data_IF_107568034244
#
_entry.id   IF_107568034244
#
_cell.length_a   1.000
_cell.length_b   1.000
_cell.length_c   1.000
_cell.angle_alpha   90.00
_cell.angle_beta   90.00
_cell.angle_gamma   90.00
#
_symmetry.space_group_name_H-M   'P 1'
#
loop_
_entity.id
_entity.type
_entity.pdbx_description
1 polymer ?
#
# COMPACT_ATOMS: atom_id res chain seq x y z
N UNK A 1 -36.82 7.30 26.79
CA UNK A 1 -36.17 7.39 25.87
C UNK A 1 -34.92 6.66 25.72
N UNK A 2 -35.04 5.83 25.06
CA UNK A 2 -34.26 4.52 24.32
C UNK A 2 -32.80 4.98 24.25
N UNK A 3 -32.00 5.06 25.19
CA UNK A 3 -30.16 5.02 24.40
C UNK A 3 -30.08 3.95 23.62
N UNK A 4 -30.30 3.37 22.60
CA UNK A 4 -30.01 2.91 21.44
C UNK A 4 -28.93 3.53 20.87
N UNK A 5 -27.79 2.52 21.39
CA UNK A 5 -26.19 3.14 20.34
C UNK A 5 -26.57 3.00 19.03
N UNK A 6 -26.65 4.02 18.21
CA UNK A 6 -26.79 3.64 16.95
C UNK A 6 -25.70 2.51 16.05
N UNK A 7 -25.75 1.91 15.10
CA UNK A 7 -24.91 1.14 14.44
C UNK A 7 -23.29 1.59 13.96
N UNK A 8 -24.20 3.17 13.49
CA UNK A 8 -22.20 4.06 13.29
C UNK A 8 -21.32 4.22 14.52
N UNK A 9 -22.09 4.40 15.91
CA UNK A 9 -21.83 4.62 17.08
C UNK A 9 -20.64 3.40 17.45
N UNK A 10 -21.65 2.40 17.41
CA UNK A 10 -20.89 0.69 17.92
C UNK A 10 -19.95 0.72 16.91
N UNK A 11 -20.16 0.96 15.68
CA UNK A 11 -18.49 0.38 14.72
C UNK A 11 -17.41 1.35 15.33
N UNK A 12 -17.83 2.78 15.48
CA UNK A 12 -16.92 4.05 16.16
C UNK A 12 -16.30 3.17 17.21
N UNK A 13 -16.95 2.79 17.99
CA UNK A 13 -16.66 2.40 19.67
C UNK A 13 -15.69 0.65 19.58
N UNK A 14 -15.80 0.28 17.78
CA UNK A 14 -15.14 -0.95 18.17
C UNK A 14 -13.81 -0.70 17.23
N UNK A 15 -13.71 0.21 16.76
CA UNK A 15 -12.37 0.95 16.05
C UNK A 15 -11.60 1.33 17.04
N UNK A 16 -12.15 2.35 17.69
CA UNK A 16 -11.40 2.87 19.02
C UNK A 16 -10.66 1.87 20.17
N UNK A 17 -11.94 0.81 20.05
CA UNK A 17 -11.22 -0.58 20.99
C UNK A 17 -10.06 -0.87 20.31
N UNK A 18 -10.06 -1.24 19.17
CA UNK A 18 -9.05 -1.83 18.65
C UNK A 18 -8.01 -0.78 18.07
N UNK A 19 -7.78 0.77 18.46
CA UNK A 19 -6.53 1.20 18.24
C UNK A 19 -6.21 1.30 19.62
N UNK A 20 -7.11 1.25 20.79
CA UNK A 20 -6.17 0.86 22.24
C UNK A 20 -5.51 -0.28 22.56
N UNK A 21 -6.23 -1.20 21.77
CA UNK A 21 -5.35 -2.37 22.02
C UNK A 21 -4.36 -2.63 21.63
N UNK A 22 -4.33 -1.96 20.38
CA UNK A 22 -3.38 -1.79 19.85
C UNK A 22 -1.65 -1.07 20.08
N UNK A 23 -1.96 0.01 20.10
CA UNK A 23 -1.46 0.82 21.26
C UNK A 23 -0.67 0.67 22.04
N UNK A 24 -1.82 -0.37 22.86
CA UNK A 24 -1.55 -0.14 24.28
C UNK A 24 -0.09 -2.00 24.14
N UNK A 25 -0.26 -2.72 22.86
CA UNK A 25 -0.05 -3.67 23.16
C UNK A 25 2.33 -3.21 22.32
N UNK A 26 1.77 -2.39 21.34
CA UNK A 26 3.20 -1.78 20.61
C UNK A 26 4.05 -0.78 22.09
N UNK A 27 3.10 -0.03 23.34
CA UNK A 27 3.64 0.11 24.08
C UNK A 27 4.22 -0.43 25.10
N UNK A 28 3.70 -1.35 25.57
CA UNK A 28 4.24 -2.81 25.72
C UNK A 28 5.41 -3.07 25.88
N UNK A 29 5.69 -3.61 24.19
CA UNK A 29 6.80 -3.90 23.81
C UNK A 29 8.11 -2.82 23.54
N UNK A 30 7.47 -1.61 23.71
CA UNK A 30 8.81 -0.33 23.36
C UNK A 30 8.64 -0.15 22.04
N UNK A 31 7.96 -0.43 21.25
CA UNK A 31 7.84 -0.45 19.56
C UNK A 31 6.86 0.73 19.06
N UNK A 32 7.20 1.62 18.35
CA UNK A 32 6.17 2.25 17.07
C UNK A 32 5.51 0.98 16.62
N UNK A 33 4.34 1.24 16.28
CA UNK A 33 3.35 1.24 15.30
C UNK A 33 3.97 1.63 14.01
N UNK A 34 4.01 -0.13 12.84
CA UNK A 34 4.62 0.14 11.53
C UNK A 34 4.06 1.43 10.87
N UNK A 35 4.58 2.47 10.03
CA UNK A 35 4.03 3.40 9.48
C UNK A 35 4.12 3.24 8.29
N UNK A 36 2.89 3.31 7.18
CA UNK A 36 2.69 3.47 6.10
C UNK A 36 3.66 3.90 4.82
N UNK A 37 4.08 4.74 5.40
CA UNK A 37 4.82 5.56 4.44
C UNK A 37 6.61 5.03 4.43
N UNK A 38 6.94 3.65 5.15
CA UNK A 38 8.14 3.47 5.19
C UNK A 38 8.23 2.00 4.37
N UNK A 39 9.76 1.81 3.93
CA UNK A 39 9.52 0.62 3.22
C UNK A 39 9.27 -0.63 4.47
N UNK A 40 8.91 -1.87 3.89
CA UNK A 40 8.52 -2.79 4.63
C UNK A 40 10.14 -3.72 5.03
N UNK A 41 10.13 -3.59 6.05
CA UNK A 41 11.74 -4.55 6.52
C UNK A 41 10.98 -5.96 6.90
N UNK A 42 11.11 -6.97 6.80
CA UNK A 42 10.48 -8.37 7.74
C UNK A 42 11.57 -8.89 8.62
N UNK A 43 12.83 -8.28 8.50
CA UNK A 43 13.61 -7.93 9.83
C UNK A 43 13.72 -7.36 11.38
N UNK A 44 12.35 -5.84 10.71
CA UNK A 44 11.46 -5.38 11.58
C UNK A 44 10.85 -5.83 12.93
N UNK A 45 11.18 -5.57 14.24
CA UNK A 45 10.87 -6.16 15.31
C UNK A 45 9.31 -5.71 15.21
N UNK A 46 9.05 -4.13 15.04
CA UNK A 46 7.88 -3.95 14.64
C UNK A 46 6.96 -4.36 13.91
N UNK A 47 7.00 -5.02 12.64
CA UNK A 47 6.39 -5.60 11.78
C UNK A 47 6.43 -7.20 12.19
N UNK A 48 7.44 -7.54 13.13
CA UNK A 48 7.27 -9.06 13.68
C UNK A 48 6.16 -8.80 14.99
N UNK A 49 5.98 -7.87 15.48
CA UNK A 49 4.70 -7.81 16.23
C UNK A 49 3.44 -7.35 15.85
N UNK A 50 3.32 -6.74 14.51
CA UNK A 50 2.31 -6.95 13.81
C UNK A 50 1.71 -8.57 13.37
N UNK A 51 2.36 -9.66 13.51
CA UNK A 51 2.11 -10.52 13.39
C UNK A 51 1.49 -11.24 15.14
N UNK A 52 1.82 -10.80 16.19
CA UNK A 52 1.38 -11.51 17.29
C UNK A 52 -0.47 -11.24 16.85
N UNK A 53 -0.79 -12.52 17.30
CA UNK A 53 -1.83 -12.78 17.65
C UNK A 53 -2.98 -11.97 17.95
N UNK A 54 -3.12 -11.32 19.00
CA UNK A 54 -3.52 -10.40 19.38
C UNK A 54 -3.50 -9.01 18.63
N UNK A 55 -2.49 -8.89 18.26
CA UNK A 55 -2.46 -7.66 17.17
C UNK A 55 -3.42 -7.98 15.75
N UNK A 56 -2.75 -8.82 15.26
CA UNK A 56 -3.70 -9.49 14.10
C UNK A 56 -5.29 -9.44 14.57
N UNK A 57 -5.67 -9.75 15.33
CA UNK A 57 -7.35 -9.84 16.25
C UNK A 57 -7.18 -8.40 16.06
N UNK A 58 -6.92 -7.38 16.70
CA UNK A 58 -6.96 -6.32 16.78
C UNK A 58 -7.58 -5.81 15.61
N UNK A 59 -6.70 -5.86 14.55
CA UNK A 59 -6.69 -5.55 13.50
C UNK A 59 -7.68 -5.52 12.18
N UNK A 60 -7.57 -6.68 12.43
CA UNK A 60 -9.02 -7.62 11.40
C UNK A 60 -10.33 -6.92 12.15
N UNK A 61 -10.74 -6.58 13.53
CA UNK A 61 -11.90 -6.19 13.90
C UNK A 61 -11.68 -4.50 13.46
N UNK A 62 -10.62 -4.05 13.45
CA UNK A 62 -10.56 -2.41 13.15
C UNK A 62 -10.63 -2.40 11.58
N UNK A 63 -9.84 -2.96 11.47
CA UNK A 63 -10.38 -3.14 8.99
C UNK A 63 -11.60 -3.42 9.10
N UNK A 64 -12.20 -4.46 9.78
CA UNK A 64 -13.60 -4.81 9.12
C UNK A 64 -14.63 -4.05 9.85
N UNK A 65 -14.34 -2.95 10.67
CA UNK A 65 -15.04 -1.97 11.03
C UNK A 65 -15.32 -0.75 10.28
N UNK A 66 -14.19 -0.04 9.87
CA UNK A 66 -13.64 0.89 8.80
C UNK A 66 -14.35 0.52 7.32
N UNK A 67 -14.77 -0.70 6.75
CA UNK A 67 -14.85 -1.19 5.84
C UNK A 67 -16.33 -0.72 6.06
N UNK A 68 -17.14 -1.44 6.85
CA UNK A 68 -18.61 -1.39 7.37
C UNK A 68 -19.42 0.25 7.06
N UNK A 69 -18.47 0.85 8.36
CA UNK A 69 -18.93 2.38 8.35
C UNK A 69 -18.83 3.11 6.80
N UNK A 70 -17.54 2.34 6.10
CA UNK A 70 -17.24 3.14 4.93
C UNK A 70 -18.48 2.62 4.01
N UNK A 71 -18.93 1.31 3.98
CA UNK A 71 -20.40 1.15 3.12
C UNK A 71 -21.68 1.86 3.40
N UNK A 72 -21.67 1.62 4.78
CA UNK A 72 -22.80 2.44 5.10
C UNK A 72 -22.79 4.27 4.97
N UNK A 73 -21.95 4.75 5.08
CA UNK A 73 -21.64 6.33 4.41
C UNK A 73 -21.47 6.72 3.22
N UNK A 74 -21.38 5.77 2.63
CA UNK A 74 -20.86 6.05 0.75
C UNK A 74 -22.83 5.76 0.57
N UNK A 75 -22.73 6.47 -0.92
CA UNK A 75 -23.46 6.33 -1.93
C UNK A 75 -23.86 5.01 -2.58
N UNK A 76 -24.83 4.35 -2.21
CA UNK A 76 -24.72 2.47 -2.81
C UNK A 76 -24.24 2.66 -4.58
N UNK A 77 -24.67 3.48 -5.34
CA UNK A 77 -24.43 3.21 -6.54
C UNK A 77 -22.75 3.77 -6.78
N UNK A 78 -22.34 5.08 -5.82
CA UNK A 78 -20.79 5.10 -6.40
C UNK A 78 -19.88 3.90 -5.55
N UNK A 79 -20.45 2.92 -4.44
CA UNK A 79 -20.01 1.56 -4.09
C UNK A 79 -19.92 0.53 -5.21
N UNK A 80 -21.25 0.49 -6.03
CA UNK A 80 -20.98 -0.71 -7.01
C UNK A 80 -20.21 0.24 -8.36
N UNK A 81 -20.00 1.48 -8.61
CA UNK A 81 -19.28 1.56 -9.79
C UNK A 81 -17.89 1.59 -9.58
N UNK A 82 -17.62 1.84 -7.96
CA UNK A 82 -15.78 1.77 -7.75
C UNK A 82 -15.30 0.29 -7.95
N UNK A 83 -16.45 -0.72 -7.60
CA UNK A 83 -16.07 -2.34 -7.34
C UNK A 83 -16.23 -2.53 -9.40
N UNK A 84 -17.14 -1.93 -9.83
CA UNK A 84 -17.15 -2.06 -11.80
C UNK A 84 -15.49 -1.46 -12.09
N UNK A 85 -15.30 -0.75 -11.72
CA UNK A 85 -13.78 -0.31 -12.04
C UNK A 85 -12.45 -0.95 -11.23
N UNK A 86 -12.65 -2.22 -10.40
CA UNK A 86 -11.42 -2.18 -9.34
C UNK A 86 -10.59 -3.04 -10.42
N UNK A 87 -10.91 -3.74 -11.15
CA UNK A 87 -9.86 -4.03 -12.27
C UNK A 87 -8.90 -3.53 -12.95
N UNK A 88 -9.00 -2.06 -12.34
CA UNK A 88 -7.94 -0.78 -13.14
C UNK A 88 -6.60 -1.35 -12.18
N UNK A 89 -6.66 -1.77 -10.39
CA UNK A 89 -6.12 -1.51 -9.71
C UNK A 89 -4.95 -3.30 -9.68
N UNK A 90 -5.80 -4.15 -10.49
CA UNK A 90 -4.93 -5.58 -10.98
C UNK A 90 -4.12 -4.95 -12.27
N UNK A 91 -4.94 -4.31 -13.08
CA UNK A 91 -4.24 -4.07 -14.44
C UNK A 91 -2.80 -3.22 -13.74
N UNK A 92 -2.64 -2.27 -13.11
CA UNK A 92 -1.82 -1.31 -12.57
C UNK A 92 -0.67 -1.77 -11.89
N UNK A 93 -1.13 -2.66 -10.92
CA UNK A 93 0.09 -3.63 -10.13
C UNK A 93 0.62 -4.79 -11.04
N UNK A 94 -0.54 -5.39 -11.75
CA UNK A 94 0.80 -5.85 -12.81
C UNK A 94 1.04 -5.49 -13.82
N UNK A 95 1.25 -3.91 -14.39
CA UNK A 95 2.12 -2.77 -15.24
C UNK A 95 3.40 -3.04 -14.33
N UNK A 96 3.38 -2.26 -13.21
CA UNK A 96 4.42 -1.74 -11.73
C UNK A 96 5.21 -2.88 -12.06
N UNK A 97 4.75 -4.74 -11.46
CA UNK A 97 5.25 -5.58 -11.74
C UNK A 97 6.41 -5.68 -13.21
N UNK A 98 5.77 -5.96 -14.33
CA UNK A 98 6.49 -6.24 -15.13
C UNK A 98 7.47 -4.89 -15.73
N UNK A 99 7.45 -4.34 -15.19
CA UNK A 99 8.42 -2.91 -15.21
C UNK A 99 9.21 -2.37 -14.08
N UNK A 100 9.54 -3.32 -13.58
CA UNK A 100 10.29 -3.77 -12.58
C UNK A 100 10.16 -1.65 -11.79
N UNK A 101 8.80 -1.01 -11.51
CA UNK A 101 9.05 -0.01 -10.94
C UNK A 101 9.20 0.02 -9.78
N UNK A 102 9.04 -0.93 -8.46
CA UNK A 102 9.28 -1.25 -7.07
C UNK A 102 10.85 -0.75 -6.95
N UNK A 103 11.45 -1.73 -7.61
CA UNK A 103 13.25 -1.64 -7.86
C UNK A 103 13.65 -0.39 -8.39
N UNK A 104 13.02 0.23 -8.90
CA UNK A 104 13.70 1.71 -10.18
C UNK A 104 13.01 2.63 -7.91
N UNK A 105 12.10 2.68 -8.01
CA UNK A 105 11.49 3.12 -6.61
C UNK A 105 12.83 3.01 -5.14
N UNK A 106 12.78 1.72 -5.14
CA UNK A 106 13.97 1.29 -4.11
C UNK A 106 15.06 2.13 -4.18
N UNK A 107 16.15 1.83 -5.17
CA UNK A 107 17.14 2.37 -5.44
C UNK A 107 17.17 3.96 -5.11
N UNK A 108 15.76 4.80 -5.45
CA UNK A 108 15.13 6.20 -5.22
C UNK A 108 15.02 6.14 -3.74
N UNK A 109 14.57 5.50 -2.99
CA UNK A 109 14.87 5.63 -1.31
C UNK A 109 13.53 6.17 -1.54
N UNK A 110 13.68 6.76 -0.06
CA UNK A 110 12.43 7.94 0.57
C UNK A 110 12.04 9.13 -0.25
N UNK A 111 12.73 9.22 -1.13
CA UNK A 111 13.10 10.94 -1.81
C UNK A 111 12.11 10.20 -2.74
N UNK A 112 11.89 9.13 -3.26
CA UNK A 112 11.22 8.86 -4.40
C UNK A 112 12.03 9.39 -5.66
N UNK A 113 11.78 9.44 -7.13
CA UNK A 113 12.57 9.76 -7.99
C UNK A 113 11.01 10.35 -8.74
N UNK A 114 11.23 11.37 -9.65
CA UNK A 114 10.55 11.67 -10.82
C UNK A 114 9.67 10.73 -11.94
N UNK A 115 8.89 10.89 -12.06
CA UNK A 115 8.29 10.39 -13.53
C UNK A 115 8.60 10.32 -14.58
N UNK A 116 9.09 10.74 -15.16
CA UNK A 116 10.51 11.60 -16.14
C UNK A 116 11.70 10.94 -16.16
N UNK A 117 12.46 10.60 -14.80
CA UNK A 117 13.37 9.58 -14.37
C UNK A 117 12.67 8.13 -14.12
N UNK A 118 11.84 7.87 -13.53
CA UNK A 118 11.20 6.44 -14.09
C UNK A 118 11.06 6.32 -15.50
N UNK A 119 10.13 7.13 -16.09
CA UNK A 119 10.25 6.60 -17.78
C UNK A 119 11.24 6.58 -18.44
N UNK A 120 12.45 7.35 -18.38
CA UNK A 120 13.44 7.51 -18.90
C UNK A 120 13.97 5.67 -18.26
N UNK A 121 13.78 5.68 -17.29
CA UNK A 121 15.04 4.17 -16.88
C UNK A 121 14.35 2.71 -17.45
N UNK A 122 13.02 3.02 -17.30
CA UNK A 122 12.10 1.74 -17.72
C UNK A 122 11.49 1.72 -19.28
N UNK A 123 12.05 2.58 -19.99
CA UNK A 123 11.85 2.80 -20.99
C UNK A 123 10.30 3.04 -21.83
N UNK A 124 9.05 3.40 -20.43
CA UNK A 124 8.17 4.05 -20.86
C UNK A 124 7.52 5.43 -20.62
N UNK A 125 6.77 5.92 -21.68
CA UNK A 125 6.16 7.35 -21.52
C UNK A 125 5.72 7.64 -20.15
N UNK A 126 6.53 8.63 -19.82
CA UNK A 126 6.36 8.80 -18.28
C UNK A 126 4.47 9.66 -17.53
N UNK A 127 3.91 9.73 -18.83
CA UNK A 127 2.76 10.33 -18.84
C UNK A 127 1.84 9.44 -18.15
N UNK A 128 2.37 7.98 -18.72
CA UNK A 128 1.53 7.35 -18.67
C UNK A 128 1.35 6.41 -17.37
N UNK A 129 3.33 6.66 -16.75
CA UNK A 129 3.44 6.15 -15.45
C UNK A 129 3.29 7.07 -14.73
N UNK A 130 2.61 8.11 -14.35
CA UNK A 130 2.17 8.66 -13.86
C UNK A 130 0.97 8.56 -13.56
N UNK A 131 0.10 8.37 -14.58
CA UNK A 131 -1.35 7.83 -14.40
C UNK A 131 -1.49 6.66 -13.31
N UNK A 132 -0.66 5.66 -13.71
CA UNK A 132 -0.86 4.45 -12.74
C UNK A 132 -0.26 4.44 -11.56
N UNK A 133 0.74 5.15 -10.94
CA UNK A 133 1.76 5.52 -10.28
C UNK A 133 0.52 6.31 -9.18
N UNK A 134 -0.29 7.60 -9.73
CA UNK A 134 -0.96 8.07 -9.32
C UNK A 134 -2.33 7.55 -8.67
N UNK A 135 -3.16 6.52 -9.06
CA UNK A 135 -3.79 5.39 -9.29
C UNK A 135 -3.97 4.55 -8.35
N UNK A 136 -2.43 4.39 -7.83
CA UNK A 136 -1.82 3.05 -6.74
C UNK A 136 -1.89 4.08 -5.41
N UNK A 137 -1.51 5.21 -5.72
CA UNK A 137 -1.13 6.23 -4.50
C UNK A 137 -2.40 6.63 -3.38
N UNK A 138 -3.88 6.34 -4.49
CA UNK A 138 -4.85 6.92 -3.82
C UNK A 138 -5.74 5.66 -3.17
N UNK A 139 -5.09 4.04 -3.39
CA UNK A 139 -4.87 3.29 -3.01
C UNK A 139 -4.13 2.73 -2.09
N UNK A 140 -3.22 3.99 -1.47
CA UNK A 140 -2.41 3.73 -0.41
C UNK A 140 -1.00 2.65 -0.90
N UNK A 141 -0.94 2.09 -2.16
CA UNK A 141 0.00 1.28 -2.28
C UNK A 141 1.43 2.15 -2.87
N UNK A 142 1.80 3.05 -3.43
CA UNK A 142 2.82 3.77 -3.59
C UNK A 142 2.15 5.37 -3.11
N UNK A 143 2.94 5.92 -2.80
CA UNK A 143 3.34 7.29 -1.91
C UNK A 143 3.86 8.44 -2.96
N UNK A 144 2.87 9.29 -3.51
CA UNK A 144 3.33 10.78 -4.32
C UNK A 144 3.85 11.95 -3.01
N UNK A 145 5.13 11.70 -2.97
CA UNK A 145 6.04 13.00 -2.41
C UNK A 145 5.70 14.01 -2.66
N UNK A 146 6.06 14.58 -4.01
CA UNK A 146 5.23 16.00 -4.48
C UNK A 146 4.84 15.32 -5.64
N UNK A 147 4.47 16.67 -6.42
CA UNK A 147 3.58 16.58 -7.90
C UNK A 147 4.48 15.41 -8.69
N UNK A 148 3.93 14.61 -9.31
CA UNK A 148 5.10 13.85 -10.46
C UNK A 148 6.08 12.63 -9.38
N UNK A 149 6.50 12.99 -8.48
CA UNK A 149 7.61 11.95 -7.52
C UNK A 149 7.00 10.97 -6.87
N UNK A 150 7.33 10.18 -6.77
CA UNK A 150 6.68 9.06 -6.40
C UNK A 150 7.33 8.09 -5.76
N UNK A 151 7.75 7.48 -4.41
CA UNK A 151 8.08 6.54 -3.59
C UNK A 151 7.87 5.40 -2.81
N UNK A 152 8.18 4.19 -3.13
CA UNK A 152 7.91 3.14 -2.75
C UNK A 152 7.11 3.51 -0.79
N UNK A 153 6.12 2.58 -0.81
CA UNK A 153 5.57 2.38 0.83
C UNK A 153 5.87 1.07 1.23
N UNK A 154 4.82 1.35 2.92
CA UNK A 154 4.99 -0.34 3.20
C UNK A 154 4.50 -1.54 2.16
N UNK A 155 3.31 -0.86 1.21
CA UNK A 155 2.37 -1.91 0.95
C UNK A 155 3.38 -2.17 -0.35
N UNK A 156 3.82 -1.17 -1.88
CA UNK A 156 4.57 -1.50 -2.47
C UNK A 156 5.95 -2.07 -2.48
N UNK A 157 6.46 -1.73 -1.56
CA UNK A 157 7.77 -2.45 -1.08
C UNK A 157 7.73 -4.00 -0.64
N UNK A 158 6.22 -4.69 -0.87
CA UNK A 158 5.93 -6.08 -1.00
C UNK A 158 6.11 -6.94 -1.92
N UNK A 159 5.65 -5.98 -3.19
CA UNK A 159 6.26 -6.47 -4.38
C UNK A 159 7.61 -6.75 -4.63
N UNK A 160 8.69 -5.82 -3.82
CA UNK A 160 9.98 -5.74 -4.46
C UNK A 160 10.12 -7.88 -4.81
N UNK A 161 11.25 -7.50 -6.49
CA UNK A 161 11.71 -8.87 -6.27
C UNK A 161 12.76 -8.77 -5.97
N UNK A 162 13.59 -8.19 -5.56
CA UNK A 162 15.42 -8.09 -5.41
C UNK A 162 16.59 -7.75 -6.25
N UNK A 163 15.72 -7.26 -7.56
CA UNK A 163 16.57 -7.03 -8.55
C UNK A 163 17.24 -5.86 -8.11
N UNK A 164 18.59 -6.00 -8.95
CA UNK A 164 19.85 -4.98 -8.38
C UNK A 164 19.98 -4.86 -9.93
N UNK A 165 20.27 -3.79 -10.49
CA UNK A 165 20.42 -3.26 -12.06
C UNK A 165 21.45 -3.43 -12.22
N UNK A 166 22.76 -4.27 -12.19
CA UNK A 166 23.87 -5.07 -12.37
C UNK A 166 24.02 -5.97 -13.30
N UNK A 167 22.78 -6.39 -13.72
CA UNK A 167 22.46 -7.45 -14.90
C UNK A 167 21.77 -6.67 -15.90
N UNK A 168 22.89 -5.75 -16.36
CA UNK A 168 22.84 -5.80 -17.93
C UNK A 168 23.42 -7.35 -18.60
N UNK A 169 22.74 -8.07 -19.51
CA UNK A 169 23.30 -9.25 -19.94
C UNK A 169 21.96 -10.40 -19.31
N UNK A 170 20.99 -10.32 -19.97
CA UNK A 170 20.04 -11.76 -20.15
C UNK A 170 19.24 -11.55 -20.98
N UNK A 171 19.31 -10.54 -22.38
CA UNK A 171 18.25 -11.26 -23.57
C UNK A 171 19.32 -10.56 -25.01
N UNK A 172 20.36 -11.16 -24.89
CA UNK A 172 21.23 -11.27 -26.42
C UNK A 172 21.58 -12.82 -26.36
N UNK A 173 20.85 -14.03 -25.43
CA UNK A 173 21.39 -15.51 -25.31
C UNK A 173 20.30 -15.63 -26.17
N UNK A 174 18.98 -14.86 -26.81
CA UNK A 174 17.83 -16.11 -27.50
C UNK A 174 17.73 -16.19 -29.38
N UNK A 175 18.69 -16.04 -29.18
CA UNK A 175 19.28 -16.39 -30.49
C UNK A 175 20.05 -17.43 -31.02
N UNK A 176 19.59 -18.61 -31.29
CA UNK A 176 20.15 -19.95 -32.11
C UNK A 176 19.12 -20.78 -31.05
N UNK A 177 17.97 -21.49 -32.35
CA UNK A 177 18.02 -23.12 -32.83
C UNK A 177 16.48 -22.99 -33.36
#
# INVERSE_FOLDING_TARGET
MNNETSTLRSLANIIIRAVDTMERIYAQAGLPLPSLDKFYDPGDHAEALAQDPQVVAASKKLVAACAQISATVWNPRRVVINHAHAYQISSCLHAISDLNVVEVLREAGEKGASVKDIGETIGVDSGLIERILRLLATHHIFREVSPGVFANNRISSTLDKGLSRTVEEEIESGGAV
#
